data_IF_950451241857
#
_entry.id   IF_950451241857
#
_cell.length_a   1.000
_cell.length_b   1.000
_cell.length_c   1.000
_cell.angle_alpha   90.00
_cell.angle_beta   90.00
_cell.angle_gamma   90.00
#
_symmetry.space_group_name_H-M   'P 1'
#
loop_
_entity.id
_entity.type
_entity.pdbx_description
1 polymer ?
#
# COMPACT_ATOMS: atom_id res chain seq x y z
N UNK A 1 -6.37 -13.39 70.83
CA UNK A 1 -6.87 -13.73 69.46
C UNK A 1 -6.28 -14.04 68.31
N UNK A 2 -6.70 -15.53 68.08
CA UNK A 2 -6.08 -16.73 66.58
C UNK A 2 -7.03 -16.08 66.20
N UNK A 3 -6.94 -15.52 64.88
CA UNK A 3 -7.38 -15.69 63.41
C UNK A 3 -6.35 -15.97 62.45
N UNK A 4 -6.60 -17.06 61.28
CA UNK A 4 -5.22 -17.36 60.71
C UNK A 4 -5.32 -16.49 59.65
N UNK A 5 -3.91 -17.13 58.52
CA UNK A 5 -3.46 -16.34 58.00
C UNK A 5 -4.50 -16.53 56.05
N UNK A 6 -4.03 -15.82 55.13
CA UNK A 6 -3.99 -16.57 54.15
C UNK A 6 -3.65 -15.43 52.76
N UNK A 7 -2.32 -16.44 52.43
CA UNK A 7 -1.43 -15.34 51.53
C UNK A 7 -2.36 -15.46 50.25
N UNK A 8 -2.41 -14.18 49.18
CA UNK A 8 -3.08 -14.41 48.34
C UNK A 8 -2.58 -14.64 46.90
N UNK A 9 -2.07 -15.76 46.52
CA UNK A 9 -1.39 -16.45 45.46
C UNK A 9 -2.40 -15.96 44.34
N UNK A 10 -1.72 -14.74 43.57
CA UNK A 10 -2.70 -14.05 42.47
C UNK A 10 -1.95 -15.08 41.19
N UNK A 11 -3.40 -15.95 41.10
CA UNK A 11 -3.27 -17.36 40.35
C UNK A 11 -3.08 -16.20 38.20
N UNK A 12 -1.93 -17.22 37.77
CA UNK A 12 -0.93 -16.85 36.64
C UNK A 12 -2.55 -17.59 36.30
N UNK A 13 -3.49 -17.04 35.33
CA UNK A 13 -4.11 -17.50 34.41
C UNK A 13 -3.77 -18.30 32.84
N UNK A 14 -3.68 -19.56 33.43
CA UNK A 14 -2.85 -20.33 32.11
C UNK A 14 -3.73 -20.34 30.89
N UNK A 15 -3.75 -19.88 30.47
CA UNK A 15 -4.80 -19.75 28.76
C UNK A 15 -4.02 -21.22 28.33
N UNK A 16 -4.55 -22.72 28.32
CA UNK A 16 -4.86 -23.76 27.93
C UNK A 16 -5.13 -23.57 26.03
N UNK A 17 -3.84 -23.14 25.50
CA UNK A 17 -4.07 -23.47 23.87
C UNK A 17 -4.55 -24.63 23.63
N UNK A 18 -5.51 -25.47 22.80
CA UNK A 18 -6.16 -26.20 22.24
C UNK A 18 -4.62 -26.75 21.14
N UNK A 19 -4.38 -27.76 21.67
CA UNK A 19 -2.75 -28.67 20.67
C UNK A 19 -3.50 -29.09 19.37
N UNK A 20 -3.22 -28.30 17.92
CA UNK A 20 -3.38 -29.00 16.98
C UNK A 20 -2.92 -30.77 16.43
N UNK A 21 -3.61 -31.24 16.04
CA UNK A 21 -3.76 -32.67 15.84
C UNK A 21 -2.10 -32.86 14.84
N UNK A 22 -1.19 -34.19 14.41
CA UNK A 22 -0.07 -34.34 14.18
C UNK A 22 -0.99 -34.25 11.94
N UNK A 23 -0.33 -33.48 11.27
CA UNK A 23 -0.68 -33.98 10.02
C UNK A 23 -0.12 -35.15 9.75
N UNK A 24 -0.83 -36.37 9.34
CA UNK A 24 -0.44 -37.16 8.73
C UNK A 24 0.58 -37.38 7.53
N UNK A 25 1.39 -37.15 7.09
CA UNK A 25 1.99 -37.36 5.66
C UNK A 25 1.34 -38.85 5.46
N UNK A 26 0.89 -38.45 3.67
CA UNK A 26 0.48 -39.29 3.07
C UNK A 26 0.98 -39.44 1.93
N UNK A 27 1.59 -40.40 1.15
CA UNK A 27 2.39 -40.33 0.17
C UNK A 27 1.57 -40.74 -1.45
N UNK A 28 2.86 -39.98 -2.25
CA UNK A 28 2.65 -40.73 -4.00
C UNK A 28 1.37 -40.23 -4.35
N UNK A 29 1.13 -39.25 -5.35
CA UNK A 29 0.47 -39.22 -6.34
C UNK A 29 1.07 -38.98 -7.69
N UNK A 30 1.38 -40.34 -8.78
CA UNK A 30 2.41 -39.89 -9.53
C UNK A 30 1.99 -38.98 -10.41
N UNK A 31 2.36 -38.12 -11.40
CA UNK A 31 2.24 -38.03 -12.79
C UNK A 31 2.39 -38.31 -13.65
N UNK A 32 0.67 -38.06 -14.61
CA UNK A 32 0.97 -39.20 -15.79
C UNK A 32 2.07 -38.88 -16.21
N UNK A 33 2.73 -40.14 -17.39
CA UNK A 33 3.52 -39.76 -18.24
C UNK A 33 3.02 -39.10 -19.52
N UNK A 34 3.80 -37.79 -19.65
CA UNK A 34 3.97 -36.95 -20.82
C UNK A 34 4.53 -37.65 -21.79
N UNK A 35 4.08 -37.96 -22.41
CA UNK A 35 5.00 -38.36 -23.95
C UNK A 35 5.61 -37.47 -24.72
N UNK A 36 6.85 -37.86 -24.90
CA UNK A 36 7.97 -36.91 -25.67
C UNK A 36 7.54 -36.85 -27.11
N UNK A 37 6.68 -35.50 -27.77
CA UNK A 37 6.56 -35.63 -29.29
C UNK A 37 7.87 -34.83 -29.55
N UNK A 38 8.48 -35.43 -30.34
CA UNK A 38 9.83 -34.55 -30.87
C UNK A 38 9.33 -33.36 -31.98
N UNK A 39 9.03 -32.11 -31.51
CA UNK A 39 8.80 -30.84 -32.38
C UNK A 39 10.11 -30.44 -32.92
N UNK A 40 10.47 -31.08 -33.99
CA UNK A 40 11.88 -30.07 -34.93
C UNK A 40 11.49 -28.38 -33.92
N UNK A 41 12.85 -27.97 -33.94
CA UNK A 41 13.11 -26.93 -33.55
C UNK A 41 12.90 -25.72 -34.92
N UNK A 42 11.72 -25.48 -35.50
CA UNK A 42 11.73 -24.50 -36.68
C UNK A 42 12.21 -23.05 -35.94
N UNK A 43 13.53 -22.92 -36.39
CA UNK A 43 14.28 -21.48 -35.78
C UNK A 43 13.36 -20.21 -37.01
N UNK A 44 11.99 -19.51 -36.29
CA UNK A 44 11.74 -18.14 -36.16
C UNK A 44 11.62 -17.59 -35.60
N UNK A 45 12.34 -16.30 -35.89
CA UNK A 45 13.02 -15.44 -35.50
C UNK A 45 12.45 -14.07 -35.60
N UNK A 46 10.97 -14.22 -35.59
CA UNK A 46 9.47 -13.52 -35.87
C UNK A 46 9.02 -13.42 -34.95
N UNK A 47 9.03 -13.61 -33.61
CA UNK A 47 8.42 -13.30 -32.16
C UNK A 47 8.56 -12.10 -31.80
N UNK A 48 9.76 -12.15 -31.82
CA UNK A 48 10.19 -10.75 -30.37
C UNK A 48 9.71 -9.11 -31.24
N UNK A 49 9.49 -9.24 -32.32
CA UNK A 49 9.13 -7.45 -33.09
C UNK A 49 7.64 -7.17 -32.90
N UNK A 50 6.90 -8.10 -32.26
CA UNK A 50 5.34 -7.87 -32.12
C UNK A 50 5.22 -7.79 -30.60
N UNK A 51 5.47 -8.42 -30.06
CA UNK A 51 5.46 -7.94 -28.77
C UNK A 51 5.94 -6.01 -27.80
N UNK A 52 7.18 -5.95 -29.10
CA UNK A 52 7.78 -4.67 -28.67
C UNK A 52 6.97 -3.57 -29.24
N UNK A 53 5.98 -3.81 -30.57
CA UNK A 53 5.08 -2.72 -31.18
C UNK A 53 3.61 -2.82 -30.55
N UNK A 54 3.17 -3.57 -29.49
CA UNK A 54 2.37 -3.50 -28.39
C UNK A 54 2.36 -3.08 -27.28
N UNK A 55 3.88 -2.64 -27.21
CA UNK A 55 4.14 -1.91 -25.74
C UNK A 55 4.20 -0.43 -26.83
N UNK A 56 4.34 -0.06 -27.75
CA UNK A 56 4.90 1.56 -28.37
C UNK A 56 3.44 1.95 -28.49
N UNK A 57 2.28 1.22 -28.91
CA UNK A 57 0.46 2.42 -29.42
C UNK A 57 0.15 2.41 -27.29
N UNK A 58 0.43 2.08 -26.75
CA UNK A 58 -0.35 2.53 -25.10
C UNK A 58 0.44 3.92 -25.56
N UNK A 59 0.46 5.16 -26.21
CA UNK A 59 0.58 6.41 -25.60
C UNK A 59 -0.44 6.45 -24.63
N UNK A 60 -0.46 6.12 -23.78
CA UNK A 60 -1.30 6.92 -22.31
C UNK A 60 -0.69 8.57 -22.69
N UNK A 61 -2.06 9.23 -23.57
CA UNK A 61 -2.74 10.68 -23.66
C UNK A 61 -1.86 11.21 -22.17
N UNK A 62 -1.02 12.06 -22.65
CA UNK A 62 -0.88 12.95 -21.68
C UNK A 62 -2.14 13.80 -21.35
N UNK A 63 -3.02 13.71 -20.66
CA UNK A 63 -4.54 14.50 -20.50
C UNK A 63 -3.55 15.29 -20.11
N UNK A 64 -3.10 16.35 -20.26
CA UNK A 64 -2.94 18.13 -19.59
C UNK A 64 -3.88 18.65 -18.91
N UNK A 65 -4.58 18.08 -19.19
CA UNK A 65 -6.13 18.55 -18.24
C UNK A 65 -5.63 17.78 -16.82
N UNK A 66 -4.26 18.28 -16.08
CA UNK A 66 -4.07 18.16 -14.73
C UNK A 66 -4.93 19.09 -13.84
N UNK A 67 -5.99 18.21 -13.31
CA UNK A 67 -6.71 19.47 -12.73
C UNK A 67 -5.65 20.01 -11.53
N UNK A 68 -5.89 21.31 -11.77
CA UNK A 68 -4.91 22.63 -11.02
C UNK A 68 -4.65 22.36 -9.57
N UNK A 69 -5.75 21.68 -9.11
CA UNK A 69 -6.01 21.16 -7.15
C UNK A 69 -5.18 19.83 -7.20
N UNK A 70 -4.68 19.36 -8.35
CA UNK A 70 -3.98 17.82 -8.39
C UNK A 70 -2.77 17.92 -8.30
N UNK A 71 -1.58 17.14 -7.66
CA UNK A 71 -0.36 17.38 -7.82
C UNK A 71 0.08 15.94 -8.81
N UNK A 72 1.02 16.98 -9.78
CA UNK A 72 1.27 16.05 -10.84
C UNK A 72 2.28 14.89 -10.64
N UNK A 73 2.31 13.70 -11.05
CA UNK A 73 3.24 12.58 -10.75
C UNK A 73 4.37 12.30 -9.89
N UNK A 74 5.65 12.95 -10.57
CA UNK A 74 6.77 13.75 -9.81
C UNK A 74 6.78 14.31 -9.01
N UNK A 75 5.69 15.12 -8.72
CA UNK A 75 5.69 15.93 -7.35
C UNK A 75 4.87 14.57 -6.21
N UNK A 76 3.81 13.84 -6.43
CA UNK A 76 3.25 13.02 -5.68
C UNK A 76 4.76 11.80 -5.29
N UNK A 77 5.85 11.54 -6.55
CA UNK A 77 7.10 10.65 -6.06
C UNK A 77 7.67 11.07 -5.33
N UNK A 78 8.22 12.55 -5.23
CA UNK A 78 9.60 13.49 -4.66
C UNK A 78 8.49 13.88 -2.79
N UNK A 79 7.39 14.06 -2.96
CA UNK A 79 6.59 14.14 -1.76
C UNK A 79 6.85 12.95 -1.07
N UNK A 80 6.32 11.57 -1.82
CA UNK A 80 6.93 10.09 -1.12
C UNK A 80 7.95 10.17 -0.26
N UNK A 81 9.06 10.75 -1.16
CA UNK A 81 10.41 10.45 -0.91
C UNK A 81 11.09 11.74 0.27
N UNK A 82 10.13 12.46 0.52
CA UNK A 82 10.46 13.78 1.34
C UNK A 82 9.60 13.09 2.67
N UNK A 83 8.81 12.56 2.79
CA UNK A 83 8.29 11.85 3.90
C UNK A 83 9.04 11.12 4.95
N UNK A 84 8.84 11.19 6.09
CA UNK A 84 9.89 10.49 7.14
C UNK A 84 9.75 8.62 6.97
N UNK A 85 11.24 8.10 7.21
CA UNK A 85 11.09 6.78 6.65
C UNK A 85 11.10 6.01 8.43
N UNK A 86 10.02 4.88 8.02
CA UNK A 86 9.94 4.50 9.21
C UNK A 86 11.10 3.44 9.41
N UNK A 87 11.61 3.34 10.81
CA UNK A 87 12.97 2.76 11.07
C UNK A 87 12.74 1.26 11.23
N UNK A 88 13.50 0.11 10.79
CA UNK A 88 12.83 -0.79 10.56
C UNK A 88 11.75 -1.71 9.70
N UNK A 89 11.62 -1.22 8.50
CA UNK A 89 10.63 -1.61 7.89
C UNK A 89 11.66 -0.91 6.53
N UNK A 90 10.93 -1.29 5.24
CA UNK A 90 11.41 -1.02 4.16
C UNK A 90 10.80 0.47 3.76
N UNK A 91 11.89 1.28 3.28
CA UNK A 91 11.16 2.76 3.19
C UNK A 91 10.59 3.21 1.76
N UNK A 92 10.98 2.29 1.08
CA UNK A 92 10.15 2.06 -0.42
C UNK A 92 8.63 1.91 -0.52
N UNK A 93 8.19 1.03 0.38
CA UNK A 93 7.09 1.02 0.93
C UNK A 93 6.29 1.80 2.10
N UNK A 94 7.12 1.99 3.46
CA UNK A 94 6.34 2.33 4.26
C UNK A 94 7.00 3.92 4.51
N UNK A 95 6.13 4.73 4.86
CA UNK A 95 6.43 6.32 5.64
C UNK A 95 5.95 6.95 6.58
N UNK A 96 6.50 7.69 7.27
CA UNK A 96 5.41 8.40 8.42
C UNK A 96 4.94 9.30 7.74
N UNK A 97 3.69 9.50 8.01
CA UNK A 97 2.98 11.04 8.08
C UNK A 97 3.49 12.13 8.64
N UNK A 98 2.88 13.28 8.43
CA UNK A 98 3.25 14.84 9.37
C UNK A 98 2.64 14.41 10.46
N UNK A 99 1.95 13.51 11.29
CA UNK A 99 1.43 13.39 12.55
C UNK A 99 2.61 12.45 13.33
N UNK A 100 2.66 11.56 12.41
CA UNK A 100 3.83 10.34 12.74
C UNK A 100 2.83 9.13 12.63
N UNK A 101 2.27 8.59 11.59
CA UNK A 101 1.40 7.79 11.72
C UNK A 101 1.82 7.10 10.71
N UNK A 102 1.87 5.36 10.71
CA UNK A 102 2.54 4.55 9.31
C UNK A 102 1.74 4.61 8.07
N UNK A 103 1.55 4.73 7.20
CA UNK A 103 1.31 4.96 5.86
C UNK A 103 2.05 3.71 4.93
N UNK A 104 0.96 3.14 3.73
CA UNK A 104 1.73 2.42 2.78
C UNK A 104 1.86 3.08 1.48
N UNK A 105 2.67 3.01 0.69
CA UNK A 105 2.52 3.81 -0.53
C UNK A 105 1.58 2.82 -1.44
N UNK A 106 1.16 1.73 -1.60
CA UNK A 106 0.10 0.88 -2.52
C UNK A 106 -1.19 1.94 -2.13
N UNK A 107 -1.33 2.01 -0.73
CA UNK A 107 -2.68 2.54 -0.67
C UNK A 107 -2.99 3.75 -0.20
N UNK A 108 -3.73 4.36 -1.39
CA UNK A 108 -3.88 6.11 -1.79
C UNK A 108 -5.29 5.74 -1.90
N UNK A 109 -5.90 7.01 -1.50
CA UNK A 109 -7.39 7.32 -1.54
C UNK A 109 -8.12 6.48 -1.02
N UNK A 110 -7.70 5.67 0.09
CA UNK A 110 -8.93 4.21 0.54
C UNK A 110 -9.00 4.98 2.39
N UNK A 111 -10.24 4.45 2.72
CA UNK A 111 -10.34 5.42 3.84
C UNK A 111 -9.90 4.42 5.45
N UNK A 112 -8.95 3.93 4.94
CA UNK A 112 -7.94 2.57 5.94
C UNK A 112 -7.35 3.37 6.11
N UNK A 113 -6.16 3.08 7.75
CA UNK A 113 -5.27 3.25 8.50
C UNK A 113 -3.83 2.93 8.53
N UNK A 114 -4.04 2.66 7.26
CA UNK A 114 -2.70 2.41 6.43
C UNK A 114 -2.66 2.86 5.09
N UNK A 115 -4.25 4.22 4.38
CA UNK A 115 -3.99 5.09 3.52
C UNK A 115 -3.72 5.91 3.70
N UNK A 116 -3.29 6.53 2.54
CA UNK A 116 -2.67 8.02 2.68
C UNK A 116 -3.47 8.66 1.80
N UNK A 117 -3.66 9.83 1.29
CA UNK A 117 -3.64 11.49 0.60
C UNK A 117 -2.29 12.10 0.52
N UNK A 118 -2.50 12.86 -1.07
CA UNK A 118 -1.02 13.65 -1.36
C UNK A 118 -2.03 15.31 -0.87
N UNK A 119 -1.80 15.73 0.34
CA UNK A 119 -2.88 16.90 0.14
C UNK A 119 -2.20 18.38 0.27
N UNK A 120 -2.84 19.31 -0.28
CA UNK A 120 -2.05 20.35 0.51
C UNK A 120 -1.82 21.05 1.71
N UNK A 121 -0.59 21.16 2.02
CA UNK A 121 -0.11 21.77 3.23
C UNK A 121 -0.78 23.43 3.71
N UNK A 122 -1.18 24.27 2.17
CA UNK A 122 -2.05 25.01 2.39
C UNK A 122 -3.11 24.91 1.16
N UNK A 123 -4.27 24.98 1.35
CA UNK A 123 -5.20 24.58 0.48
C UNK A 123 -5.05 25.57 -0.64
N UNK A 124 -6.05 25.35 -1.73
CA UNK A 124 -5.87 25.93 -3.11
C UNK A 124 -6.85 27.15 -2.85
N UNK A 125 -7.72 27.31 -2.35
CA UNK A 125 -8.53 28.68 -1.88
C UNK A 125 -7.62 29.28 -1.34
N UNK A 126 -6.50 29.45 -0.73
CA UNK A 126 -5.62 29.93 0.22
C UNK A 126 -4.61 30.69 -0.53
N UNK A 127 -4.14 30.15 -2.17
CA UNK A 127 -3.36 30.30 -2.66
C UNK A 127 -1.95 29.57 -2.83
N UNK A 128 -2.57 27.82 -2.06
CA UNK A 128 -1.51 26.76 -2.14
C UNK A 128 -1.49 26.56 -3.86
N UNK A 129 -0.11 26.33 -3.72
CA UNK A 129 0.15 25.73 -5.67
C UNK A 129 0.21 23.96 -5.06
N UNK A 130 0.15 23.70 -6.15
CA UNK A 130 0.37 21.77 -6.48
C UNK A 130 1.96 21.76 -6.95
N UNK A 131 2.57 22.39 -5.63
CA UNK A 131 4.19 22.44 -5.57
C UNK A 131 4.36 21.44 -4.54
N UNK A 132 5.76 20.65 -4.99
CA UNK A 132 6.45 19.70 -4.28
C UNK A 132 6.43 20.62 -2.38
N UNK A 133 7.00 21.77 -2.62
CA UNK A 133 7.09 22.07 -1.12
C UNK A 133 5.94 22.36 -0.44
N UNK A 134 4.27 21.97 -1.09
CA UNK A 134 3.17 22.37 -0.47
C UNK A 134 2.21 21.24 -0.61
N UNK A 135 3.01 20.06 -0.97
CA UNK A 135 2.65 18.56 -1.22
C UNK A 135 2.79 17.50 0.34
N UNK A 136 2.39 16.98 0.78
CA UNK A 136 1.99 16.40 2.43
C UNK A 136 1.74 14.95 2.00
N UNK A 137 2.46 14.09 2.53
CA UNK A 137 1.35 12.68 2.47
C UNK A 137 0.73 12.50 4.20
N UNK A 138 -0.68 12.31 3.68
CA UNK A 138 -1.68 12.39 5.15
C UNK A 138 -2.46 11.42 5.22
N UNK A 139 -2.24 10.62 5.87
CA UNK A 139 -3.24 9.62 6.30
C UNK A 139 -4.98 10.30 6.48
N UNK A 140 -5.50 9.27 6.01
CA UNK A 140 -7.05 9.68 5.41
C UNK A 140 -7.95 10.31 6.51
N UNK A 141 -7.74 9.00 7.24
CA UNK A 141 -8.26 8.76 8.94
C UNK A 141 -8.53 10.31 9.75
N UNK A 142 -6.69 10.95 9.49
CA UNK A 142 -6.89 12.09 10.23
C UNK A 142 -7.23 13.47 9.59
N UNK A 143 -7.42 13.37 8.02
CA UNK A 143 -8.48 14.36 7.28
C UNK A 143 -9.46 15.01 7.49
N UNK A 144 -10.29 13.55 8.22
CA UNK A 144 -11.73 13.58 8.55
C UNK A 144 -12.01 13.90 9.50
N UNK A 145 -10.34 13.52 10.79
CA UNK A 145 -10.36 14.26 12.23
C UNK A 145 -10.44 15.49 12.25
N UNK A 146 -9.19 16.48 11.56
CA UNK A 146 -9.44 17.99 11.00
C UNK A 146 -10.80 18.58 10.37
N UNK A 147 -11.43 18.05 10.09
CA UNK A 147 -12.75 18.86 9.50
C UNK A 147 -12.47 19.20 8.23
N UNK A 148 -11.84 19.30 7.00
CA UNK A 148 -11.58 20.03 6.11
C UNK A 148 -12.69 19.28 5.04
N UNK A 149 -13.62 20.30 4.54
CA UNK A 149 -14.65 20.22 3.70
C UNK A 149 -13.66 19.87 2.44
N UNK A 150 -13.59 18.72 1.98
CA UNK A 150 -13.78 18.76 0.71
C UNK A 150 -15.11 19.45 0.07
N UNK A 151 -15.29 20.51 -0.76
CA UNK A 151 -16.29 20.75 -1.31
C UNK A 151 -16.40 19.88 -2.81
N UNK A 152 -17.45 19.61 -2.21
CA UNK A 152 -18.50 18.99 -3.39
C UNK A 152 -18.49 19.24 -4.71
N UNK A 153 -18.05 18.73 -5.66
CA UNK A 153 -17.94 18.76 -7.02
C UNK A 153 -19.20 19.22 -7.47
N UNK A 154 -19.58 19.92 -8.16
CA UNK A 154 -20.41 20.82 -8.39
C UNK A 154 -20.62 20.90 -9.72
N UNK A 155 -20.42 19.25 -11.05
CA UNK A 155 -20.60 19.79 -12.54
C UNK A 155 -21.62 20.34 -12.84
N UNK A 156 -21.60 21.33 -13.33
CA UNK A 156 -22.77 21.36 -14.23
C UNK A 156 -22.20 21.95 -15.42
#
# INVERSE_FOLDING_TARGET
MIMHGKDSKSKRRTSSRPSSPPRSRSSKLTPPSASLVDGEPVTDRERSSTITSLFEDLQISQDVNSNPRSFPYSVKQQCWEKAEKVKGRDPDRWRRDTVGNIVFRKLVGCPGCLCHDYDHIIPYSKGGKSTLENCQVLQQSERRSKGLPGEPDTGT
#
